data_IF_880096970489
#
_entry.id   IF_880096970489
#
_cell.length_a   1.000
_cell.length_b   1.000
_cell.length_c   1.000
_cell.angle_alpha   90.00
_cell.angle_beta   90.00
_cell.angle_gamma   90.00
#
_symmetry.space_group_name_H-M   'P 1'
#
loop_
_entity.id
_entity.type
_entity.pdbx_description
1 polymer ?
#
# COMPACT_ATOMS: atom_id res chain seq x y z
N UNK A 1 -7.56 12.74 -7.70
CA UNK A 1 -7.88 11.89 -8.02
C UNK A 1 -9.57 11.07 -8.48
N UNK A 2 -10.35 12.27 -8.54
CA UNK A 2 -11.76 12.41 -8.48
C UNK A 2 -12.08 12.66 -10.23
N UNK A 3 -11.54 12.69 -11.13
CA UNK A 3 -12.19 12.89 -12.33
C UNK A 3 -12.53 12.10 -13.24
N UNK A 4 -11.86 10.97 -13.09
CA UNK A 4 -11.57 9.89 -14.29
C UNK A 4 -12.90 9.09 -13.28
N UNK A 5 -13.17 9.33 -12.33
CA UNK A 5 -14.09 8.18 -11.69
C UNK A 5 -15.49 8.12 -12.28
N UNK A 6 -15.89 9.52 -12.37
CA UNK A 6 -16.99 10.18 -13.12
C UNK A 6 -17.73 9.48 -14.67
N UNK A 7 -16.35 9.55 -15.21
CA UNK A 7 -16.81 9.12 -16.31
C UNK A 7 -17.69 7.65 -16.56
N UNK A 8 -16.97 7.06 -15.64
CA UNK A 8 -17.98 5.37 -15.28
C UNK A 8 -19.33 5.56 -14.64
N UNK A 9 -19.37 6.21 -13.97
CA UNK A 9 -20.71 6.45 -13.20
C UNK A 9 -21.48 6.83 -13.64
N UNK A 10 -21.67 7.91 -14.79
CA UNK A 10 -22.67 8.45 -15.70
C UNK A 10 -23.27 7.78 -16.04
N UNK A 11 -22.94 6.89 -17.16
CA UNK A 11 -23.85 5.98 -17.83
C UNK A 11 -24.74 4.81 -16.81
N UNK A 12 -24.27 4.34 -15.70
CA UNK A 12 -24.28 3.73 -14.86
C UNK A 12 -26.53 4.58 -14.24
N UNK A 13 -25.79 5.31 -13.88
CA UNK A 13 -27.55 6.38 -13.82
C UNK A 13 -28.31 6.16 -14.89
N UNK A 14 -27.75 6.67 -15.90
CA UNK A 14 -28.29 6.92 -17.17
C UNK A 14 -29.32 5.29 -17.99
N UNK A 15 -28.08 4.22 -17.33
CA UNK A 15 -28.61 2.73 -17.37
C UNK A 15 -30.29 2.41 -16.46
N UNK A 16 -29.70 3.09 -15.11
CA UNK A 16 -30.72 2.68 -13.90
C UNK A 16 -32.20 3.52 -14.53
N UNK A 17 -32.26 4.80 -15.24
CA UNK A 17 -33.29 5.37 -15.78
C UNK A 17 -33.72 4.91 -16.85
N UNK A 18 -33.07 4.86 -17.83
CA UNK A 18 -33.53 4.21 -19.15
C UNK A 18 -34.09 2.57 -19.16
N UNK A 19 -33.41 1.92 -18.04
CA UNK A 19 -34.52 0.24 -18.21
C UNK A 19 -36.03 0.65 -16.70
N UNK A 20 -35.76 1.53 -16.17
CA UNK A 20 -36.82 1.78 -15.66
C UNK A 20 -37.90 1.78 -16.08
N UNK A 21 -37.74 2.36 -17.38
CA UNK A 21 -39.05 2.87 -18.53
C UNK A 21 -38.86 1.86 -19.26
N UNK A 22 -38.34 1.34 -19.41
CA UNK A 22 -38.63 0.21 -20.60
C UNK A 22 -39.53 -1.34 -19.88
N UNK A 23 -38.94 -1.27 -18.33
CA UNK A 23 -39.35 -2.52 -17.85
C UNK A 23 -40.72 -2.55 -17.67
N UNK A 24 -41.38 -1.03 -17.38
CA UNK A 24 -43.07 -0.89 -16.96
C UNK A 24 -43.96 -1.06 -18.00
N UNK A 25 -43.48 -1.42 -19.56
CA UNK A 25 -44.70 -1.03 -20.23
C UNK A 25 -45.04 -3.05 -20.77
N UNK A 26 -44.30 -3.50 -20.07
CA UNK A 26 -44.99 -4.97 -20.33
C UNK A 26 -45.57 -5.51 -19.06
N UNK A 27 -46.49 -4.90 -18.43
CA UNK A 27 -47.78 -5.46 -17.56
C UNK A 27 -48.82 -5.65 -18.12
N UNK A 28 -49.29 -7.02 -18.16
CA UNK A 28 -50.17 -7.88 -18.67
C UNK A 28 -50.17 -9.24 -18.58
N UNK A 29 -49.93 -10.30 -17.44
CA UNK A 29 -50.39 -11.42 -17.71
C UNK A 29 -48.63 -12.77 -17.94
N UNK A 30 -47.75 -12.40 -17.92
CA UNK A 30 -46.24 -12.94 -17.83
C UNK A 30 -45.62 -13.08 -16.74
N UNK A 31 -44.92 -14.51 -16.35
CA UNK A 31 -44.26 -14.55 -15.45
C UNK A 31 -42.95 -13.82 -15.41
N UNK A 32 -42.59 -12.95 -14.29
CA UNK A 32 -41.89 -11.98 -14.36
C UNK A 32 -40.41 -12.21 -14.43
N UNK A 33 -39.51 -11.94 -15.16
CA UNK A 33 -38.29 -12.07 -15.59
C UNK A 33 -37.42 -11.98 -14.06
N UNK A 34 -36.50 -13.27 -14.12
CA UNK A 34 -35.47 -13.50 -12.80
C UNK A 34 -34.53 -11.76 -13.40
N UNK A 35 -34.45 -11.44 -14.28
CA UNK A 35 -33.00 -10.05 -14.06
C UNK A 35 -34.10 -8.92 -14.10
N UNK A 36 -35.45 -8.61 -13.96
CA UNK A 36 -35.93 -7.50 -13.41
C UNK A 36 -36.27 -7.75 -12.03
N UNK A 37 -36.38 -8.80 -11.06
CA UNK A 37 -36.30 -8.63 -9.92
C UNK A 37 -34.71 -8.22 -9.13
N UNK A 38 -33.72 -9.35 -9.39
CA UNK A 38 -32.49 -9.09 -9.87
C UNK A 38 -32.27 -6.87 -9.05
N UNK A 39 -32.67 -6.90 -10.83
CA UNK A 39 -32.20 -5.65 -11.12
C UNK A 39 -32.90 -4.25 -10.19
N UNK A 40 -34.53 -4.90 -9.60
CA UNK A 40 -35.46 -3.85 -8.61
C UNK A 40 -34.28 -4.17 -7.54
N UNK A 41 -34.35 -5.45 -6.92
CA UNK A 41 -33.40 -5.66 -5.51
C UNK A 41 -32.34 -5.07 -5.37
N UNK A 42 -31.75 -4.60 -6.56
CA UNK A 42 -30.35 -4.03 -6.58
C UNK A 42 -30.70 -2.44 -6.87
N UNK A 43 -31.48 -2.03 -7.29
CA UNK A 43 -31.63 -0.53 -7.65
C UNK A 43 -32.16 -0.37 -5.71
N UNK A 44 -32.97 -0.83 -4.76
CA UNK A 44 -33.56 -1.06 -3.67
C UNK A 44 -32.27 -0.62 -2.73
N UNK A 45 -31.32 -1.74 -2.44
CA UNK A 45 -30.37 -1.81 -2.04
C UNK A 45 -29.29 -0.21 -2.52
N UNK A 46 -29.14 0.42 -3.37
CA UNK A 46 -28.25 1.42 -3.64
C UNK A 46 -28.71 2.36 -3.31
N UNK A 47 -30.68 2.67 -3.38
CA UNK A 47 -31.41 3.70 -2.81
C UNK A 47 -31.36 3.56 -1.55
N UNK A 48 -31.56 2.78 -0.56
CA UNK A 48 -31.23 2.10 0.84
C UNK A 48 -30.00 2.97 1.57
N UNK A 49 -28.63 2.54 0.48
CA UNK A 49 -27.55 3.20 0.50
C UNK A 49 -27.51 4.72 0.72
N UNK A 50 -28.48 5.44 -0.29
CA UNK A 50 -28.20 6.58 -0.65
C UNK A 50 -29.04 7.58 0.70
N UNK A 51 -30.12 7.10 1.29
CA UNK A 51 -30.42 7.28 2.28
C UNK A 51 -29.93 7.64 3.97
N UNK A 52 -29.41 8.90 4.31
CA UNK A 52 -28.54 8.73 5.23
C UNK A 52 -29.01 8.52 6.66
N UNK A 53 -30.51 9.28 6.50
CA UNK A 53 -31.26 8.66 8.18
C UNK A 53 -31.52 7.13 8.24
N UNK A 54 -31.04 6.14 7.67
CA UNK A 54 -30.95 4.92 7.84
C UNK A 54 -29.50 4.90 8.42
N UNK A 55 -28.48 5.30 8.21
CA UNK A 55 -27.34 5.65 9.31
C UNK A 55 -27.64 5.56 10.75
N UNK A 56 -28.60 5.81 11.16
CA UNK A 56 -28.49 6.44 12.54
C UNK A 56 -28.99 5.36 12.99
N UNK A 57 -29.53 4.22 12.53
CA UNK A 57 -30.11 2.90 13.52
C UNK A 57 -28.55 2.39 13.74
N UNK A 58 -28.25 2.37 15.21
CA UNK A 58 -26.49 1.86 15.64
C UNK A 58 -26.74 0.11 15.29
N UNK A 59 -27.85 -0.86 15.39
CA UNK A 59 -27.24 -1.88 15.74
C UNK A 59 -27.43 -2.69 14.29
N UNK A 60 -28.41 -2.46 13.69
CA UNK A 60 -28.60 -3.60 12.06
C UNK A 60 -28.32 -2.84 11.22
N UNK A 61 -27.64 -1.53 11.10
CA UNK A 61 -27.00 -0.96 9.60
C UNK A 61 -25.20 -1.44 9.81
N UNK A 62 -24.90 -1.70 10.74
CA UNK A 62 -23.43 -1.88 11.29
C UNK A 62 -22.66 -3.39 10.18
N UNK A 63 -23.90 -4.25 10.21
CA UNK A 63 -23.92 -5.26 9.64
C UNK A 63 -24.32 -5.33 7.65
N UNK A 64 -25.34 -4.49 7.83
CA UNK A 64 -25.94 -3.98 6.18
C UNK A 64 -24.89 -2.78 5.64
N UNK A 65 -23.73 -2.15 6.04
CA UNK A 65 -23.10 -1.45 6.00
C UNK A 65 -21.45 -1.87 6.06
N UNK A 66 -20.78 -3.47 6.77
CA UNK A 66 -19.68 -3.99 7.13
C UNK A 66 -18.99 -4.29 5.09
N UNK A 67 -18.08 -4.20 4.77
CA UNK A 67 -17.40 -4.73 3.69
C UNK A 67 -18.24 -5.86 2.89
N UNK A 68 -18.96 -6.58 3.49
CA UNK A 68 -19.94 -7.79 3.04
C UNK A 68 -21.16 -6.86 2.04
N UNK A 69 -21.60 -6.14 2.31
CA UNK A 69 -22.69 -5.42 1.89
C UNK A 69 -22.14 -4.59 0.38
N UNK A 70 -21.20 -4.37 0.01
CA UNK A 70 -20.36 -4.36 -1.33
C UNK A 70 -20.23 -5.59 -2.05
N UNK A 71 -19.73 -6.75 -1.92
CA UNK A 71 -19.96 -8.09 -2.27
C UNK A 71 -21.36 -8.07 -2.37
N UNK A 72 -22.20 -8.59 -1.74
CA UNK A 72 -23.62 -8.45 -1.97
C UNK A 72 -23.91 -8.18 -3.41
N UNK A 73 -23.90 -6.28 -3.22
CA UNK A 73 -24.25 -5.80 -4.24
C UNK A 73 -23.23 -6.14 -5.54
N UNK A 74 -22.14 -6.50 -5.60
CA UNK A 74 -21.43 -7.11 -6.57
C UNK A 74 -21.91 -8.26 -6.89
N UNK A 75 -22.44 -8.97 -6.39
CA UNK A 75 -22.80 -10.35 -6.36
C UNK A 75 -24.71 -10.18 -7.24
N UNK A 76 -25.09 -9.46 -7.12
CA UNK A 76 -26.56 -9.15 -7.79
C UNK A 76 -26.03 -8.39 -9.14
N UNK A 77 -25.47 -7.13 -8.97
CA UNK A 77 -25.48 -7.12 -10.69
C UNK A 77 -24.57 -8.07 -11.59
N UNK A 78 -23.96 -8.89 -11.02
CA UNK A 78 -23.13 -10.21 -11.66
C UNK A 78 -24.64 -11.12 -12.08
N UNK A 79 -25.46 -11.36 -10.79
CA UNK A 79 -26.68 -12.46 -11.07
C UNK A 79 -27.46 -11.62 -12.22
N UNK A 80 -27.83 -10.33 -11.70
CA UNK A 80 -28.84 -9.54 -13.10
C UNK A 80 -28.07 -9.56 -14.20
N UNK A 81 -26.75 -9.22 -14.69
CA UNK A 81 -26.48 -9.49 -15.98
C UNK A 81 -26.16 -10.59 -16.61
N UNK A 82 -25.86 -11.52 -15.82
CA UNK A 82 -25.82 -13.20 -16.27
C UNK A 82 -27.22 -13.50 -16.80
N UNK A 83 -28.41 -13.36 -15.68
CA UNK A 83 -29.53 -13.78 -15.78
C UNK A 83 -29.98 -12.64 -17.43
N UNK A 84 -30.05 -11.89 -17.55
CA UNK A 84 -30.09 -11.01 -18.38
C UNK A 84 -29.85 -11.46 -19.63
N UNK A 85 -28.46 -12.51 -19.85
CA UNK A 85 -27.90 -12.80 -21.02
C UNK A 85 -28.53 -13.89 -21.37
N UNK A 86 -28.82 -14.83 -20.05
CA UNK A 86 -29.52 -16.15 -20.07
C UNK A 86 -31.00 -16.21 -20.98
N UNK A 87 -31.81 -14.63 -20.39
CA UNK A 87 -32.83 -14.85 -20.40
C UNK A 87 -33.29 -14.03 -22.27
N UNK A 88 -32.57 -13.19 -22.82
CA UNK A 88 -32.31 -12.97 -23.90
C UNK A 88 -31.70 -14.73 -24.93
N UNK A 89 -31.47 -14.63 -24.34
CA UNK A 89 -30.44 -16.52 -24.98
C UNK A 89 -32.08 -17.08 -25.71
N UNK A 90 -32.54 -17.70 -24.06
CA UNK A 90 -33.85 -18.37 -24.66
C UNK A 90 -34.76 -17.31 -25.20
N UNK A 91 -34.77 -16.05 -25.59
CA UNK A 91 -35.82 -15.44 -25.93
C UNK A 91 -36.94 -15.23 -25.44
N UNK A 92 -36.98 -15.05 -24.15
CA UNK A 92 -37.63 -15.05 -23.37
C UNK A 92 -37.99 -13.11 -22.98
N UNK A 93 -36.89 -12.69 -22.98
CA UNK A 93 -36.65 -10.91 -23.19
C UNK A 93 -35.97 -10.71 -25.00
N UNK A 94 -35.75 -9.41 -25.08
CA UNK A 94 -35.43 -9.09 -26.19
C UNK A 94 -33.83 -9.49 -26.72
N UNK A 95 -33.58 -10.01 -27.50
CA UNK A 95 -32.17 -9.99 -28.05
C UNK A 95 -31.25 -9.25 -27.46
N UNK A 96 -31.57 -7.69 -28.03
CA UNK A 96 -30.64 -6.66 -27.92
C UNK A 96 -30.28 -6.41 -26.75
N UNK A 97 -30.73 -6.71 -26.15
CA UNK A 97 -30.08 -6.76 -24.54
C UNK A 97 -29.45 -7.80 -23.73
N UNK A 98 -29.13 -8.69 -24.35
CA UNK A 98 -27.38 -9.29 -24.62
C UNK A 98 -26.61 -8.26 -24.69
N UNK A 99 -26.51 -7.16 -25.50
CA UNK A 99 -25.53 -6.07 -26.07
C UNK A 99 -25.18 -5.18 -24.28
N UNK A 100 -25.95 -5.28 -23.12
CA UNK A 100 -25.51 -5.07 -21.76
C UNK A 100 -24.80 -5.17 -21.11
N UNK A 101 -24.03 -6.66 -20.81
CA UNK A 101 -23.73 -7.30 -19.94
C UNK A 101 -22.25 -7.58 -21.14
N UNK A 102 -21.55 -7.31 -22.67
CA UNK A 102 -21.08 -7.48 -23.39
C UNK A 102 -20.59 -6.31 -23.35
N UNK A 103 -21.15 -5.21 -23.38
CA UNK A 103 -20.49 -3.83 -23.08
C UNK A 103 -19.70 -3.68 -21.64
N UNK A 104 -20.25 -4.38 -20.57
CA UNK A 104 -20.36 -3.90 -19.12
C UNK A 104 -18.80 -4.70 -19.12
N UNK A 105 -18.57 -5.65 -19.17
CA UNK A 105 -17.74 -6.61 -19.42
C UNK A 105 -16.78 -6.44 -20.28
N UNK A 106 -16.98 -6.04 -21.59
CA UNK A 106 -15.89 -5.37 -22.51
C UNK A 106 -15.12 -4.27 -22.20
N UNK A 107 -16.15 -3.33 -21.14
CA UNK A 107 -15.23 -1.85 -21.26
C UNK A 107 -14.45 -2.48 -19.78
N UNK A 108 -14.74 -3.07 -18.73
CA UNK A 108 -13.86 -3.22 -17.67
C UNK A 108 -12.69 -4.42 -18.09
N UNK A 109 -12.52 -5.35 -18.93
CA UNK A 109 -11.51 -5.92 -19.41
C UNK A 109 -10.79 -5.42 -20.16
N UNK A 110 -11.29 -4.30 -20.91
CA UNK A 110 -10.43 -3.03 -21.41
C UNK A 110 -9.66 -2.44 -21.27
N UNK A 111 -10.24 -1.92 -19.68
CA UNK A 111 -9.77 -0.96 -18.93
C UNK A 111 -8.78 -1.68 -18.27
N UNK A 112 -9.00 -3.30 -17.46
CA UNK A 112 -8.07 -4.15 -16.98
C UNK A 112 -6.39 -4.50 -17.88
N UNK A 113 -6.82 -4.72 -19.24
CA UNK A 113 -5.87 -5.30 -20.26
C UNK A 113 -5.08 -3.89 -19.79
N UNK A 114 -5.72 -2.64 -20.55
CA UNK A 114 -5.37 -1.53 -20.62
C UNK A 114 -4.43 -1.03 -19.37
N UNK A 115 -4.73 -0.97 -18.47
CA UNK A 115 -3.49 -1.08 -17.25
C UNK A 115 -2.81 -1.99 -16.86
N UNK A 116 -2.94 -3.26 -17.48
CA UNK A 116 -1.63 -4.49 -17.26
C UNK A 116 -0.63 -4.24 -18.36
N UNK A 117 -1.38 -3.39 -19.42
CA UNK A 117 0.00 -2.64 -20.43
C UNK A 117 0.49 -1.94 -20.26
N UNK A 118 0.24 -0.73 -19.65
CA UNK A 118 0.39 0.54 -19.23
C UNK A 118 1.79 0.25 -17.87
N UNK A 119 1.33 -0.75 -17.23
CA UNK A 119 1.98 -1.11 -15.81
C UNK A 119 3.68 -2.03 -16.57
N UNK A 120 3.10 -2.54 -17.58
CA UNK A 120 4.49 -3.40 -17.99
C UNK A 120 5.68 -2.60 -18.87
N UNK A 121 4.65 -1.22 -19.50
CA UNK A 121 5.51 -0.31 -20.07
C UNK A 121 6.56 0.55 -18.94
N UNK A 122 5.90 0.79 -18.16
CA UNK A 122 5.95 1.69 -16.89
C UNK A 122 7.53 1.03 -16.48
N UNK A 123 7.15 -0.60 -15.95
CA UNK A 123 7.94 -1.60 -15.43
C UNK A 123 8.98 -1.74 -16.06
N UNK A 124 8.74 -1.82 -17.54
CA UNK A 124 10.13 -2.08 -18.62
C UNK A 124 10.81 -1.00 -18.45
N UNK A 125 10.31 0.40 -18.39
CA UNK A 125 11.67 1.79 -18.19
C UNK A 125 12.06 1.75 -17.20
N UNK A 126 11.33 1.44 -15.84
CA UNK A 126 11.80 1.46 -14.58
C UNK A 126 13.40 0.43 -14.67
N UNK A 127 12.97 -0.27 -15.05
CA UNK A 127 14.83 -1.65 -15.48
C UNK A 127 14.97 -1.25 -16.19
N UNK A 128 15.41 -0.06 -16.51
CA UNK A 128 16.35 0.50 -17.55
C UNK A 128 17.34 1.86 -16.87
N UNK A 129 16.72 2.15 -16.04
CA UNK A 129 16.91 3.10 -15.06
C UNK A 129 17.22 2.53 -13.60
N UNK A 130 17.17 1.69 -13.22
CA UNK A 130 17.64 0.84 -12.07
C UNK A 130 18.63 0.31 -12.17
N UNK A 131 19.19 0.93 -11.36
CA UNK A 131 20.92 0.58 -11.22
C UNK A 131 20.95 -0.44 -10.31
N UNK A 132 21.37 -1.62 -10.49
CA UNK A 132 21.32 -2.97 -9.91
C UNK A 132 22.42 -2.58 -8.57
N UNK A 133 23.90 -2.66 -8.48
CA UNK A 133 24.33 -2.34 -7.74
C UNK A 133 25.47 -1.10 -8.21
N UNK A 134 25.33 0.18 -7.15
CA UNK A 134 25.93 1.26 -6.79
C UNK A 134 26.83 1.53 -6.27
N UNK A 135 27.17 0.82 -5.23
CA UNK A 135 28.31 1.33 -4.50
C UNK A 135 28.46 0.10 -3.38
N UNK A 136 29.93 -0.20 -2.88
CA UNK A 136 30.17 -1.32 -2.20
C UNK A 136 30.29 -0.66 -0.60
N UNK A 137 28.84 -0.07 0.05
CA UNK A 137 28.96 0.09 0.78
C UNK A 137 29.69 -0.25 2.19
N UNK A 138 31.28 0.60 2.75
CA UNK A 138 32.12 0.30 3.94
C UNK A 138 31.52 0.83 5.33
N UNK A 139 30.85 0.54 6.24
CA UNK A 139 30.53 1.48 7.09
C UNK A 139 31.85 1.94 8.14
N UNK A 140 32.59 1.62 8.22
CA UNK A 140 34.14 1.93 8.42
C UNK A 140 34.51 3.53 7.97
N UNK A 141 34.41 3.29 6.46
CA UNK A 141 34.73 4.65 5.82
C UNK A 141 33.41 5.52 5.26
N UNK A 142 31.84 5.36 5.17
CA UNK A 142 30.90 5.88 4.59
C UNK A 142 30.35 5.70 6.08
N UNK A 143 28.95 6.87 5.63
CA UNK A 143 28.05 7.19 7.07
C UNK A 143 26.56 7.03 6.02
N UNK A 144 25.59 6.11 6.16
CA UNK A 144 24.50 6.59 5.20
C UNK A 144 23.52 7.45 5.87
N UNK A 145 22.92 8.51 5.43
CA UNK A 145 21.80 9.41 5.75
C UNK A 145 21.05 9.65 5.02
N UNK A 146 20.01 9.65 5.53
CA UNK A 146 18.65 9.57 4.88
C UNK A 146 18.30 11.28 5.15
N UNK A 147 16.99 11.56 4.22
CA UNK A 147 16.49 13.19 4.14
C UNK A 147 15.53 13.05 4.61
N UNK A 148 14.75 11.52 5.11
CA UNK A 148 13.65 11.18 5.42
C UNK A 148 13.40 10.47 6.87
N UNK A 149 13.19 11.39 8.25
CA UNK A 149 13.20 10.42 10.00
C UNK A 149 12.34 8.81 9.45
N UNK A 150 11.59 8.65 8.67
CA UNK A 150 10.45 7.35 8.44
C UNK A 150 11.10 6.16 8.10
N UNK A 151 12.40 6.23 7.01
CA UNK A 151 13.07 5.09 6.49
C UNK A 151 14.28 4.84 7.69
N UNK A 152 14.67 5.86 8.91
CA UNK A 152 15.86 5.50 9.37
C UNK A 152 15.65 4.14 10.15
N UNK A 153 14.53 4.35 11.04
CA UNK A 153 14.61 3.17 12.19
C UNK A 153 14.79 1.79 11.05
N UNK A 154 13.58 1.68 10.27
CA UNK A 154 13.02 0.45 9.44
C UNK A 154 14.51 0.16 9.04
N UNK A 155 15.58 0.97 8.78
CA UNK A 155 16.52 0.60 7.55
C UNK A 155 17.70 -0.34 8.88
N UNK A 156 17.92 0.05 10.10
CA UNK A 156 18.89 -0.28 11.03
C UNK A 156 18.63 -1.61 11.32
N UNK A 157 17.24 -1.67 11.26
CA UNK A 157 16.50 -3.02 11.91
C UNK A 157 16.57 -3.96 10.78
N UNK A 158 16.26 -3.47 9.30
CA UNK A 158 16.57 -4.45 8.83
C UNK A 158 17.86 -5.19 8.19
N UNK A 159 18.52 -3.97 8.15
CA UNK A 159 20.38 -4.23 7.63
C UNK A 159 21.39 -4.21 8.49
N UNK A 160 22.38 -4.86 8.04
CA UNK A 160 23.43 -5.17 8.93
C UNK A 160 24.40 -3.87 8.64
N UNK A 161 23.78 -2.55 9.28
CA UNK A 161 25.06 -1.49 9.71
C UNK A 161 24.46 -0.75 11.41
N UNK A 162 26.14 -0.62 11.62
CA UNK A 162 26.50 0.10 12.87
C UNK A 162 25.41 1.34 13.10
N UNK A 163 25.13 2.05 12.25
CA UNK A 163 24.53 3.01 12.18
C UNK A 163 24.11 3.66 11.32
N UNK A 164 22.87 4.46 11.19
CA UNK A 164 22.46 5.29 9.97
C UNK A 164 22.03 6.37 10.57
N UNK A 165 21.94 7.91 9.93
CA UNK A 165 21.61 9.13 10.11
C UNK A 165 20.44 9.51 9.42
N UNK A 166 19.95 10.53 9.94
CA UNK A 166 18.71 12.00 9.60
C UNK A 166 19.34 12.98 9.66
N UNK A 167 19.18 13.73 8.20
CA UNK A 167 19.85 15.06 8.56
C UNK A 167 18.84 16.03 7.70
N UNK A 168 18.19 16.97 8.57
CA UNK A 168 17.40 18.03 7.79
C UNK A 168 17.29 19.02 7.30
N UNK A 169 16.93 20.03 6.79
CA UNK A 169 17.58 21.32 5.78
C UNK A 169 18.24 21.98 7.21
N UNK A 170 17.92 22.00 8.37
CA UNK A 170 18.60 23.03 9.37
C UNK A 170 19.54 22.06 10.22
N UNK A 171 20.76 21.39 9.51
CA UNK A 171 21.51 20.65 10.32
C UNK A 171 21.36 20.14 11.59
N UNK A 172 19.96 19.91 12.04
CA UNK A 172 19.86 18.90 12.95
C UNK A 172 19.93 17.51 12.31
N UNK A 173 21.15 16.58 13.26
CA UNK A 173 21.10 15.13 12.82
C UNK A 173 20.86 14.25 13.68
N UNK A 174 20.21 13.79 13.61
CA UNK A 174 19.91 12.30 14.48
C UNK A 174 20.70 10.90 13.58
N UNK A 175 20.89 10.02 14.76
CA UNK A 175 21.35 9.01 14.28
C UNK A 175 20.27 7.51 15.05
N UNK A 176 20.22 6.49 13.89
CA UNK A 176 19.63 5.39 14.99
C UNK A 176 20.95 4.37 14.76
N UNK A 177 20.76 2.88 15.43
CA UNK A 177 21.80 1.95 15.93
C UNK A 177 20.33 0.99 16.52
N UNK A 178 21.11 0.00 16.03
CA UNK A 178 20.15 -1.27 16.60
C UNK A 178 20.67 -1.71 17.67
N UNK A 179 20.06 -1.74 18.81
CA UNK A 179 21.10 -2.40 20.03
C UNK A 179 20.25 -3.41 20.61
N UNK A 180 20.77 -4.46 21.22
CA UNK A 180 20.35 -5.57 21.71
C UNK A 180 19.03 -5.28 22.94
N UNK A 181 18.33 -6.82 23.01
CA UNK A 181 17.01 -6.79 23.48
C UNK A 181 16.85 -6.48 25.21
N UNK A 182 18.36 -6.96 25.73
CA UNK A 182 18.74 -7.01 26.73
C UNK A 182 18.95 -5.20 27.36
N UNK A 183 19.76 -4.84 26.42
CA UNK A 183 20.37 -3.23 27.19
C UNK A 183 18.33 -2.28 26.71
N UNK A 184 17.98 -3.15 25.37
CA UNK A 184 16.26 -2.21 25.40
C UNK A 184 15.65 -1.97 26.63
N UNK A 185 15.64 -3.32 27.18
CA UNK A 185 15.10 -3.30 28.65
C UNK A 185 15.90 -2.80 29.79
N UNK A 186 16.71 -2.16 29.92
CA UNK A 186 17.44 -1.47 30.85
C UNK A 186 17.29 0.16 30.14
N UNK A 187 17.05 0.33 29.18
CA UNK A 187 17.64 1.99 28.90
C UNK A 187 15.81 2.08 28.98
N UNK A 188 14.78 1.45 28.07
CA UNK A 188 13.37 1.41 28.52
C UNK A 188 12.85 1.96 30.07
N UNK A 189 13.75 1.17 31.16
CA UNK A 189 13.47 1.23 32.40
C UNK A 189 14.50 1.99 33.32
N UNK A 190 14.79 2.96 32.39
CA UNK A 190 15.52 4.27 32.94
C UNK A 190 15.51 5.26 33.04
N UNK A 191 15.14 6.30 34.31
CA UNK A 191 14.62 7.68 34.06
C UNK A 191 15.51 8.57 33.01
N UNK A 192 16.42 8.08 32.55
CA UNK A 192 17.05 8.59 31.30
C UNK A 192 16.39 8.79 29.84
N UNK A 193 15.61 7.06 30.18
CA UNK A 193 15.14 7.02 28.66
C UNK A 193 13.95 7.58 27.87
N UNK A 194 13.83 9.13 28.85
CA UNK A 194 13.03 9.77 28.02
C UNK A 194 13.61 10.76 26.90
N UNK A 195 15.29 11.27 27.63
CA UNK A 195 16.33 12.31 26.51
C UNK A 195 16.87 10.77 25.58
N UNK A 196 16.84 9.61 25.87
CA UNK A 196 16.81 8.93 24.57
C UNK A 196 15.85 8.31 24.12
N UNK A 197 15.60 8.54 22.74
CA UNK A 197 14.46 8.00 21.82
C UNK A 197 14.88 6.66 21.81
N UNK A 198 13.68 5.62 22.18
CA UNK A 198 13.76 4.19 21.92
C UNK A 198 12.55 4.19 20.69
N UNK A 199 12.65 3.52 19.99
CA UNK A 199 11.69 3.02 18.72
C UNK A 199 12.04 1.68 19.18
N UNK A 200 11.27 0.73 19.41
CA UNK A 200 10.83 -0.74 19.96
C UNK A 200 10.54 -1.10 18.30
N UNK A 201 11.17 -1.74 17.50
CA UNK A 201 10.64 -2.36 16.22
C UNK A 201 10.21 -3.67 16.29
N UNK A 202 9.47 -3.30 16.27
CA UNK A 202 8.18 -4.38 16.30
C UNK A 202 7.91 -5.03 15.04
N UNK A 203 8.72 -6.23 14.93
CA UNK A 203 8.71 -7.65 14.00
C UNK A 203 7.31 -8.18 14.40
N UNK A 204 5.98 -8.05 13.58
CA UNK A 204 5.14 -8.57 13.62
C UNK A 204 5.58 -9.79 12.90
N UNK A 205 5.76 -11.07 13.32
CA UNK A 205 5.73 -12.23 12.74
C UNK A 205 4.43 -12.87 12.18
N UNK A 206 4.26 -12.23 11.46
CA UNK A 206 2.60 -13.20 10.29
C UNK A 206 3.07 -14.55 10.52
N UNK A 207 3.31 -15.93 11.93
CA UNK A 207 2.41 -16.83 11.44
C UNK A 207 2.23 -17.14 12.95
N UNK A 208 0.44 -17.17 12.98
CA UNK A 208 -0.29 -18.13 13.45
C UNK A 208 -0.35 -18.23 15.26
N UNK A 209 0.79 -18.28 16.07
CA UNK A 209 1.19 -18.65 17.10
C UNK A 209 2.04 -16.89 17.56
N UNK A 210 1.48 -16.27 18.34
CA UNK A 210 2.15 -14.99 19.45
C UNK A 210 3.51 -15.33 20.16
N UNK A 211 4.22 -16.01 19.58
CA UNK A 211 5.77 -15.82 20.01
C UNK A 211 6.22 -14.59 20.07
N UNK A 212 6.17 -13.70 21.39
CA UNK A 212 6.35 -12.21 21.71
C UNK A 212 8.00 -12.54 21.33
N UNK A 213 8.75 -12.50 20.17
CA UNK A 213 10.29 -12.64 20.43
C UNK A 213 10.54 -11.24 21.12
N UNK A 214 11.51 -11.63 21.75
CA UNK A 214 11.80 -10.09 22.38
C UNK A 214 13.07 -9.73 21.48
N UNK A 215 12.14 -8.50 20.45
CA UNK A 215 13.31 -7.91 19.50
C UNK A 215 14.21 -7.42 19.64
N UNK A 216 15.26 -6.52 19.15
CA UNK A 216 15.93 -5.69 19.51
C UNK A 216 15.73 -4.23 19.18
N UNK A 217 15.91 -3.34 19.72
CA UNK A 217 15.23 -2.24 19.68
C UNK A 217 16.66 -1.19 18.71
N UNK A 218 15.62 0.14 18.39
CA UNK A 218 16.49 0.98 17.89
C UNK A 218 16.64 2.26 18.89
N UNK A 219 17.73 2.52 18.91
CA UNK A 219 18.11 3.71 19.93
C UNK A 219 18.54 4.81 19.12
N UNK A 220 17.35 5.78 19.23
CA UNK A 220 17.47 7.36 18.17
C UNK A 220 18.55 8.23 19.32
N UNK A 221 19.37 9.04 18.79
CA UNK A 221 19.98 10.05 19.27
C UNK A 221 20.31 11.31 18.10
N UNK A 222 20.60 11.91 18.70
CA UNK A 222 21.13 13.37 18.09
C UNK A 222 22.75 13.10 18.43
N UNK A 223 23.51 12.63 17.18
CA UNK A 223 24.42 12.25 16.40
C UNK A 223 24.80 13.41 14.95
N UNK A 224 26.26 13.20 14.90
CA UNK A 224 26.83 13.92 13.87
C UNK A 224 27.38 12.63 13.30
N UNK A 225 27.17 12.27 11.31
CA UNK A 225 28.07 11.92 10.90
C UNK A 225 29.45 11.63 10.93
N UNK A 226 30.20 10.02 11.27
CA UNK A 226 31.97 10.66 11.07
C UNK A 226 32.84 10.75 10.14
N UNK A 227 31.73 9.69 9.27
CA UNK A 227 32.65 9.35 8.04
C UNK A 227 31.95 10.18 6.93
N UNK A 228 32.40 10.56 5.43
CA UNK A 228 31.52 10.88 4.25
C UNK A 228 30.34 10.51 4.18
N UNK A 229 29.63 11.54 4.39
CA UNK A 229 28.12 11.16 4.26
C UNK A 229 27.82 10.16 2.65
N UNK A 230 26.75 9.47 2.69
CA UNK A 230 26.37 8.82 1.97
C UNK A 230 24.64 9.18 1.74
N UNK A 231 23.96 10.40 0.76
CA UNK A 231 23.07 10.78 1.01
C UNK A 231 21.94 9.88 0.54
N UNK A 232 20.81 9.16 1.37
CA UNK A 232 19.97 8.72 0.64
C UNK A 232 18.60 9.71 0.82
N UNK A 233 18.08 9.70 -0.51
CA UNK A 233 17.28 10.85 -0.73
C UNK A 233 16.15 10.32 -1.53
N UNK A 234 14.52 10.38 -1.23
CA UNK A 234 13.50 9.72 -1.82
C UNK A 234 12.97 10.83 -2.48
N UNK A 235 12.74 10.83 -3.53
CA UNK A 235 12.40 12.02 -4.59
C UNK A 235 10.70 11.59 -4.47
N UNK A 236 10.31 13.04 -4.71
CA UNK A 236 8.88 13.13 -4.52
C UNK A 236 7.82 12.12 -5.33
N UNK A 237 6.90 11.58 -4.62
CA UNK A 237 6.26 10.66 -5.67
C UNK A 237 5.64 11.52 -6.84
N UNK A 238 5.77 10.66 -7.97
CA UNK A 238 5.28 11.26 -9.19
C UNK A 238 4.09 10.22 -9.66
N UNK A 239 3.10 10.74 -9.29
CA UNK A 239 1.93 10.06 -10.30
C UNK A 239 2.40 10.63 -12.10
N UNK A 240 2.31 9.22 -12.62
CA UNK A 240 2.29 9.36 -14.22
C UNK A 240 1.08 8.99 -14.87
N UNK A 241 0.12 8.20 -14.21
CA UNK A 241 -1.10 7.37 -14.78
C UNK A 241 -1.92 7.10 -14.18
N UNK A 242 -3.15 6.61 -13.92
CA UNK A 242 -4.47 6.53 -13.15
C UNK A 242 -3.98 5.54 -12.43
N UNK A 243 -4.00 5.19 -11.37
CA UNK A 243 -3.32 4.32 -10.66
C UNK A 243 -1.39 3.60 -10.38
N UNK A 244 -0.92 4.32 -11.25
CA UNK A 244 0.27 4.22 -11.26
C UNK A 244 1.03 5.35 -10.97
N UNK A 245 1.73 5.65 -9.66
CA UNK A 245 3.13 6.54 -9.53
C UNK A 245 4.22 5.59 -9.08
N UNK A 246 5.17 6.69 -9.12
CA UNK A 246 6.94 5.93 -9.27
C UNK A 246 7.38 7.09 -8.15
N UNK A 247 8.00 5.73 -6.99
CA UNK A 247 8.65 6.67 -6.15
C UNK A 247 10.46 6.21 -6.81
N UNK A 248 11.44 7.69 -6.08
CA UNK A 248 12.35 6.90 -6.72
C UNK A 248 13.40 7.36 -5.60
N UNK A 249 14.20 6.57 -4.78
CA UNK A 249 15.42 6.39 -4.21
C UNK A 249 16.74 6.38 -4.88
N UNK A 250 17.27 7.84 -4.67
CA UNK A 250 18.52 8.57 -5.22
C UNK A 250 19.73 8.62 -4.30
N UNK A 251 20.72 8.02 -4.48
CA UNK A 251 21.84 8.02 -3.69
C UNK A 251 23.20 9.10 -4.43
N UNK A 252 23.51 10.03 -3.56
CA UNK A 252 24.42 10.77 -3.18
C UNK A 252 25.63 10.52 -2.75
N UNK A 253 26.50 10.58 -3.54
CA UNK A 253 27.98 10.36 -2.76
C UNK A 253 28.95 11.64 -3.01
N UNK A 254 29.47 12.60 -1.75
CA UNK A 254 30.19 13.45 -2.30
C UNK A 254 29.57 14.70 -3.65
N UNK A 255 28.09 14.97 -3.48
CA UNK A 255 27.50 15.84 -3.97
C UNK A 255 26.54 15.08 -5.11
N UNK A 256 27.51 14.07 -5.68
CA UNK A 256 26.82 13.57 -7.10
C UNK A 256 25.95 12.28 -6.74
N UNK A 257 25.43 11.98 -7.83
CA UNK A 257 24.06 10.98 -7.89
C UNK A 257 24.65 9.71 -8.47
N UNK A 258 24.94 8.69 -7.20
CA UNK A 258 25.44 7.47 -8.18
C UNK A 258 24.78 6.57 -8.49
N UNK A 259 23.69 6.37 -8.18
CA UNK A 259 22.56 5.64 -8.36
C UNK A 259 21.05 6.12 -8.07
N UNK A 260 20.25 5.54 -8.71
CA UNK A 260 18.84 5.83 -8.94
C UNK A 260 18.14 4.49 -8.90
N UNK A 261 17.28 4.34 -8.22
CA UNK A 261 16.24 3.16 -8.16
C UNK A 261 14.70 3.71 -7.82
N UNK A 262 13.75 3.28 -8.80
CA UNK A 262 12.75 3.47 -9.15
C UNK A 262 11.43 2.24 -8.79
N UNK A 263 10.93 2.64 -8.02
CA UNK A 263 9.74 1.64 -7.48
C UNK A 263 8.36 2.39 -7.98
N UNK A 264 7.42 1.40 -8.40
CA UNK A 264 6.42 1.42 -9.01
C UNK A 264 4.87 1.26 -7.79
N UNK A 265 4.85 1.94 -7.32
CA UNK A 265 3.35 1.67 -6.48
C UNK A 265 1.90 1.67 -7.53
N UNK A 266 1.56 0.65 -7.48
CA UNK A 266 -0.10 0.72 -8.40
C UNK A 266 -0.79 0.25 -7.89
N UNK A 267 -2.11 0.92 -8.03
CA UNK A 267 -3.29 0.37 -7.41
C UNK A 267 -3.97 -0.61 -8.93
N UNK A 268 -3.62 -1.88 -8.54
CA UNK A 268 -4.53 -2.62 -9.51
C UNK A 268 -5.96 -3.42 -9.73
N UNK A 269 -6.67 -3.20 -10.77
CA UNK A 269 -7.86 -3.59 -10.64
C UNK A 269 -7.66 -5.18 -10.91
N UNK A 270 -8.40 -5.72 -10.01
CA UNK A 270 -8.48 -7.26 -9.59
C UNK A 270 -8.90 -8.01 -11.42
N UNK A 271 -8.62 -9.59 -11.07
CA UNK A 271 -8.88 -9.87 -12.81
C UNK A 271 -10.35 -10.58 -12.63
N UNK A 272 -10.81 -10.54 -11.27
CA UNK A 272 -12.06 -10.79 -11.25
C UNK A 272 -12.87 -9.38 -10.86
N UNK A 273 -14.00 -9.22 -11.34
CA UNK A 273 -15.35 -8.26 -11.01
C UNK A 273 -16.22 -8.27 -9.45
N UNK A 274 -15.50 -8.89 -8.90
CA UNK A 274 -16.84 -9.22 -7.99
C UNK A 274 -16.23 -7.90 -6.93
N UNK A 275 -15.96 -6.99 -7.02
CA UNK A 275 -15.54 -5.92 -6.08
C UNK A 275 -15.55 -4.70 -6.50
N UNK A 276 -17.31 -4.62 -7.14
CA UNK A 276 -17.84 -3.13 -7.52
C UNK A 276 -18.61 -2.30 -6.45
N UNK A 277 -18.44 -1.56 -6.00
CA UNK A 277 -19.77 -1.14 -5.44
C UNK A 277 -19.60 0.50 -4.58
N UNK A 278 -20.09 0.49 -3.95
CA UNK A 278 -20.45 2.41 -3.20
C UNK A 278 -18.94 2.07 -1.76
N UNK A 279 -18.83 2.97 -1.97
CA UNK A 279 -17.00 3.21 -0.85
C UNK A 279 -18.17 4.30 -0.38
N UNK A 280 -17.97 4.85 1.10
CA UNK A 280 -17.73 5.89 1.74
C UNK A 280 -16.79 6.86 0.97
N UNK A 281 -17.52 8.37 0.19
CA UNK A 281 -16.59 9.29 0.38
C UNK A 281 -16.22 10.10 1.61
N UNK A 282 -14.71 10.12 1.91
CA UNK A 282 -14.27 10.95 2.58
C UNK A 282 -15.03 12.87 2.89
N UNK A 283 -14.84 13.26 1.62
CA UNK A 283 -15.44 14.55 1.11
C UNK A 283 -16.84 14.55 1.27
N UNK A 284 -17.86 13.40 1.58
CA UNK A 284 -19.88 13.52 1.96
C UNK A 284 -19.62 12.14 2.91
N UNK A 285 -20.35 12.64 3.85
CA UNK A 285 -20.85 10.70 4.31
C UNK A 285 -22.21 10.18 3.68
N UNK A 286 -22.51 10.87 3.02
CA UNK A 286 -24.10 9.96 2.13
C UNK A 286 -23.25 9.99 0.47
N UNK A 287 -22.15 10.47 0.35
CA UNK A 287 -21.41 10.23 -0.99
C UNK A 287 -21.12 8.78 -1.15
N UNK A 288 -21.70 8.15 -2.11
CA UNK A 288 -21.64 7.12 -2.66
C UNK A 288 -20.80 7.32 -4.36
N UNK A 289 -19.45 6.96 -4.07
CA UNK A 289 -18.63 6.75 -5.17
C UNK A 289 -18.33 5.37 -5.76
N UNK A 290 -18.71 5.12 -6.90
CA UNK A 290 -19.05 3.79 -7.39
C UNK A 290 -17.08 3.43 -7.62
N UNK A 291 -16.69 2.35 -6.87
CA UNK A 291 -15.38 2.40 -7.03
C UNK A 291 -14.82 0.84 -7.57
N UNK A 292 -13.93 0.55 -8.17
CA UNK A 292 -13.28 -0.67 -8.15
C UNK A 292 -12.29 -1.42 -6.82
N UNK A 293 -12.43 -2.07 -6.12
CA UNK A 293 -11.49 -2.53 -5.11
C UNK A 293 -10.15 -2.80 -5.64
N UNK A 294 -9.31 -1.79 -5.92
CA UNK A 294 -8.31 -1.63 -6.04
C UNK A 294 -7.22 -2.81 -4.91
N UNK A 295 -6.20 -3.57 -5.54
CA UNK A 295 -5.14 -3.97 -4.31
C UNK A 295 -3.46 -3.16 -4.79
N UNK A 296 -3.27 -2.37 -3.58
CA UNK A 296 -2.05 -1.93 -4.05
C UNK A 296 -1.01 -2.77 -3.74
N UNK A 297 -0.22 -2.78 -4.91
CA UNK A 297 1.27 -3.91 -5.18
C UNK A 297 2.32 -2.84 -5.87
N UNK A 298 3.58 -2.67 -4.68
CA UNK A 298 4.93 -1.92 -5.61
C UNK A 298 5.39 -2.80 -6.20
N UNK A 299 5.41 -2.97 -7.28
CA UNK A 299 6.78 -3.39 -8.59
C UNK A 299 8.03 -2.51 -8.43
N UNK A 300 8.84 -3.37 -8.87
CA UNK A 300 10.61 -3.16 -8.82
C UNK A 300 10.96 -2.92 -7.47
N UNK A 301 10.07 -3.55 -6.34
CA UNK A 301 10.81 -3.20 -4.57
C UNK A 301 12.27 -4.20 -4.51
N UNK A 302 12.43 -5.39 -5.84
CA UNK A 302 13.62 -6.42 -6.09
C UNK A 302 14.19 -6.59 -7.08
N UNK A 303 15.31 -6.40 -7.56
CA UNK A 303 15.87 -6.54 -8.64
C UNK A 303 15.89 -7.75 -8.62
N UNK A 304 15.92 -8.61 -9.82
CA UNK A 304 15.98 -10.04 -10.34
C UNK A 304 17.55 -10.67 -10.46
N UNK A 305 18.20 -10.42 -9.10
CA UNK A 305 19.10 -11.25 -9.03
C UNK A 305 19.04 -12.65 -8.60
N UNK A 306 19.56 -13.73 -8.99
CA UNK A 306 19.50 -14.98 -8.91
C UNK A 306 20.00 -15.60 -7.49
N UNK A 307 20.75 -14.96 -6.48
CA UNK A 307 21.22 -15.35 -5.48
C UNK A 307 20.56 -14.66 -4.52
N UNK A 308 19.27 -14.74 -3.72
CA UNK A 308 18.49 -13.80 -3.25
C UNK A 308 18.68 -15.11 -1.30
N UNK A 309 19.56 -14.97 -0.73
CA UNK A 309 19.60 -15.56 0.51
C UNK A 309 20.53 -14.22 1.25
N UNK A 310 19.44 -12.91 1.05
CA UNK A 310 20.41 -11.84 2.04
C UNK A 310 19.75 -10.55 1.90
N UNK A 311 19.20 -10.19 0.69
CA UNK A 311 18.70 -8.74 0.14
C UNK A 311 17.27 -8.79 -0.50
N UNK A 312 16.76 -8.08 0.00
CA UNK A 312 14.98 -7.53 0.32
C UNK A 312 14.67 -6.08 -0.37
N UNK A 313 15.61 -4.82 -0.21
CA UNK A 313 15.14 -3.31 -0.83
C UNK A 313 16.08 -2.74 -1.60
N UNK A 314 15.52 -2.73 -2.64
CA UNK A 314 16.41 -1.69 -3.47
C UNK A 314 17.41 -1.02 -2.52
N UNK A 315 17.47 -0.56 -1.63
CA UNK A 315 18.54 0.42 -1.20
C UNK A 315 19.91 -0.17 -0.60
N UNK A 316 19.41 -1.55 0.57
CA UNK A 316 20.31 -2.82 0.48
C UNK A 316 21.29 -3.68 -0.72
N UNK A 317 20.77 -3.72 -1.53
CA UNK A 317 20.96 -4.10 -3.12
C UNK A 317 22.33 -2.95 -3.62
N UNK A 318 21.28 -1.46 -3.95
CA UNK A 318 21.58 -0.76 -4.37
C UNK A 318 23.37 -0.43 -3.50
N UNK A 319 23.71 -0.33 -2.33
CA UNK A 319 24.60 -0.31 -1.46
C UNK A 319 25.41 -1.49 -0.72
N UNK A 320 24.62 -2.71 -1.46
CA UNK A 320 25.22 -4.52 -1.35
C UNK A 320 25.62 -4.43 0.38
N UNK A 321 24.85 -4.13 0.99
CA UNK A 321 24.38 -3.89 2.46
C UNK A 321 23.47 -5.43 3.10
N UNK A 322 24.16 -6.37 3.59
CA UNK A 322 23.34 -7.37 3.53
C UNK A 322 22.19 -7.41 4.80
N UNK A 323 21.17 -7.89 4.75
CA UNK A 323 19.79 -7.80 5.35
C UNK A 323 20.02 -8.72 6.55
N UNK A 324 19.89 -8.41 8.07
CA UNK A 324 19.68 -9.60 9.19
C UNK A 324 19.11 -10.60 8.47
N UNK A 325 18.96 -11.80 9.19
CA UNK A 325 18.05 -13.01 8.89
C UNK A 325 17.21 -13.11 10.13
N UNK A 326 16.09 -14.00 10.19
CA UNK A 326 15.88 -14.21 11.38
C UNK A 326 16.87 -14.85 12.65
N UNK A 327 18.06 -15.49 12.28
CA UNK A 327 18.38 -15.78 13.10
C UNK A 327 19.96 -15.36 13.88
N UNK A 328 20.16 -13.83 13.24
CA UNK A 328 21.32 -12.95 13.05
C UNK A 328 19.95 -12.02 14.23
N UNK A 329 18.74 -11.66 14.10
CA UNK A 329 17.96 -10.68 15.18
C UNK A 329 17.77 -11.52 16.19
N UNK A 330 17.70 -12.77 15.97
CA UNK A 330 17.08 -13.45 17.36
C UNK A 330 18.62 -13.66 18.51
N UNK A 331 20.08 -13.88 17.97
CA UNK A 331 21.14 -13.63 18.50
C UNK A 331 21.93 -12.25 18.33
N UNK A 332 21.39 -11.38 18.30
CA UNK A 332 21.83 -10.05 17.88
C UNK A 332 22.25 -9.00 19.33
N UNK A 333 23.90 -9.24 19.03
CA UNK A 333 24.87 -8.80 20.18
C UNK A 333 25.06 -7.26 20.34
N UNK A 334 24.53 -6.83 19.29
CA UNK A 334 24.84 -5.20 19.19
C UNK A 334 26.44 -5.08 18.29
N UNK A 335 26.79 -4.25 17.96
CA UNK A 335 27.89 -3.70 17.13
C UNK A 335 29.08 -3.28 17.99
N UNK A 336 30.29 -3.24 18.72
CA UNK A 336 31.02 -3.13 19.14
C UNK A 336 31.71 -1.72 19.74
N UNK A 337 31.37 -0.88 18.17
CA UNK A 337 31.31 0.26 17.97
C UNK A 337 30.52 1.18 18.51
N UNK A 338 29.22 0.61 19.35
CA UNK A 338 28.36 1.08 19.88
C UNK A 338 27.83 0.88 21.23
N UNK A 339 28.94 0.33 21.69
CA UNK A 339 29.08 0.05 23.62
C UNK A 339 29.40 1.38 24.47
N UNK A 340 30.13 2.00 23.77
CA UNK A 340 30.08 3.64 24.07
C UNK A 340 28.66 4.59 24.46
N UNK A 341 28.21 4.45 22.98
CA UNK A 341 26.68 5.19 23.39
C UNK A 341 26.25 3.91 23.89
N UNK A 342 25.85 3.03 24.14
CA UNK A 342 25.05 2.46 24.86
C UNK A 342 24.99 3.10 26.23
N UNK A 343 26.40 2.81 26.86
CA UNK A 343 26.58 3.10 27.86
C UNK A 343 26.26 4.29 28.66
N UNK A 344 26.41 5.70 27.27
CA UNK A 344 26.16 6.62 27.40
C UNK A 344 24.41 6.93 28.11
N UNK A 345 23.90 6.25 27.10
CA UNK A 345 22.44 6.44 27.21
C UNK A 345 21.98 5.54 28.38
N UNK A 346 22.43 5.04 28.75
CA UNK A 346 22.23 4.29 30.61
C UNK A 346 22.57 5.09 31.67
N UNK A 347 23.77 5.99 31.62
CA UNK A 347 24.08 7.20 32.42
C UNK A 347 23.29 8.29 32.60
N UNK A 348 22.99 8.66 34.04
CA UNK A 348 22.47 9.71 33.83
C UNK A 348 23.15 11.23 33.42
N UNK A 349 21.98 11.87 32.78
CA UNK A 349 22.29 13.18 32.09
C UNK A 349 23.37 13.92 33.27
N UNK A 350 24.63 14.39 32.68
CA UNK A 350 26.00 15.43 33.12
C UNK A 350 24.60 16.45 33.69
N UNK A 351 24.76 17.00 34.78
CA UNK A 351 24.58 17.66 35.54
C UNK A 351 24.52 18.94 35.41
N UNK A 352 23.55 19.79 34.12
CA UNK A 352 24.10 21.31 33.82
C UNK A 352 24.47 22.48 34.98
#
# INVERSE_FOLDING_TARGET
MTDAVFAVAAPFAAVVTAFGFLVFVSIHGRPRSVSFWLFVTAAELLLFQAIPIIGLLPGLLLLLFSIDAFVFYALLVHAFLLSLLIEAAIGRISRRFVIVPILMYGAYYTAYFGQARDIEEEAAKMNLVNVGKALDFDPDKMSVVFDSMGDLGSFVAHYKVPVAYFQDNYAHSESARLIPASQCAIIKNSKNGAAASIETAEYNYQMGLLTKVTAPCVLLRAEKPTNPPLYVRRAPEQQKRFAISVQSIEIFFNGQLIGTHQSLHVYRIPPILWHMGCGFSDTKPWGCLGFFSEYSETIGSEPKINDRVGYTSPLGDMLAIPKYTNEDILHFAGYPANAGIVALAQSPPAAK
#
